data_IF_862131704201
#
_entry.id   IF_862131704201
#
_cell.length_a   1.000
_cell.length_b   1.000
_cell.length_c   1.000
_cell.angle_alpha   90.00
_cell.angle_beta   90.00
_cell.angle_gamma   90.00
#
_symmetry.space_group_name_H-M   'P 1'
#
loop_
_entity.id
_entity.type
_entity.pdbx_description
1 polymer ?
#
# COMPACT_ATOMS: atom_id res chain seq x y z
N UNK A 1 4.82 -2.97 -10.91
CA UNK A 1 4.53 -1.38 -10.81
C UNK A 1 4.18 -0.95 -9.57
N UNK A 2 4.39 0.47 -9.41
CA UNK A 2 4.21 1.23 -8.14
C UNK A 2 2.56 1.51 -7.35
N UNK A 3 1.83 1.16 -8.72
CA UNK A 3 0.29 1.12 -8.20
C UNK A 3 0.23 0.30 -7.70
N UNK A 4 0.52 -1.00 -8.05
CA UNK A 4 0.35 -2.12 -7.65
C UNK A 4 0.72 -2.29 -6.32
N UNK A 5 1.85 -1.77 -5.94
CA UNK A 5 2.54 -2.34 -4.74
C UNK A 5 1.52 -1.36 -3.70
N UNK A 6 1.18 -0.04 -4.10
CA UNK A 6 0.66 0.51 -3.36
C UNK A 6 -1.28 0.04 -2.94
N UNK A 7 -1.68 -0.41 -4.05
CA UNK A 7 -2.93 -1.12 -4.09
C UNK A 7 -2.91 -2.47 -2.78
N UNK A 8 -1.84 -3.11 -2.52
CA UNK A 8 -1.41 -4.05 -1.93
C UNK A 8 -0.98 -3.74 -0.95
N UNK A 9 -0.30 -2.41 -0.39
CA UNK A 9 -0.02 -2.02 0.81
C UNK A 9 -1.94 -1.82 1.26
N UNK A 10 -2.22 -0.99 0.38
CA UNK A 10 -3.43 -0.16 1.40
C UNK A 10 -4.71 -1.56 1.55
N UNK A 11 -4.39 -2.35 0.64
CA UNK A 11 -5.20 -3.59 1.12
C UNK A 11 -4.61 -4.52 2.18
N UNK A 12 -3.67 -4.73 2.75
CA UNK A 12 -3.20 -5.70 3.26
C UNK A 12 -3.30 -4.99 4.59
N UNK A 13 -2.78 -3.35 4.80
CA UNK A 13 -2.32 -2.80 5.90
C UNK A 13 -3.03 -3.54 7.51
N UNK A 14 -2.32 -3.28 8.33
CA UNK A 14 -0.81 -3.10 8.33
C UNK A 14 0.35 -4.49 7.92
N UNK A 15 1.44 -4.30 6.92
CA UNK A 15 1.82 -5.13 6.57
C UNK A 15 3.33 -5.40 6.57
N UNK A 16 4.20 -6.05 6.86
CA UNK A 16 5.61 -6.47 6.48
C UNK A 16 6.15 -5.99 5.13
N UNK A 17 6.82 -5.00 5.01
CA UNK A 17 8.09 -5.08 3.78
C UNK A 17 8.22 -6.50 3.36
N UNK A 18 8.82 -7.46 4.16
CA UNK A 18 9.47 -8.37 4.17
C UNK A 18 8.29 -9.44 2.95
N UNK A 19 7.11 -8.90 3.88
CA UNK A 19 6.01 -10.16 3.07
C UNK A 19 5.55 -9.55 1.99
N UNK A 20 5.52 -8.36 2.16
CA UNK A 20 5.24 -7.62 0.20
C UNK A 20 6.33 -8.44 -0.39
N UNK A 21 7.56 -7.85 -0.14
CA UNK A 21 8.59 -8.23 -1.12
C UNK A 21 8.20 -10.08 -1.68
N UNK A 22 7.67 -10.74 -0.63
CA UNK A 22 7.62 -12.17 -1.25
C UNK A 22 6.31 -12.10 -1.91
N UNK A 23 4.94 -11.04 -1.85
CA UNK A 23 4.47 -11.41 -2.89
C UNK A 23 4.83 -10.89 -4.52
N UNK A 24 5.54 -9.79 -4.07
CA UNK A 24 5.86 -9.28 -5.63
C UNK A 24 7.06 -8.61 -5.87
N UNK A 25 8.24 -9.80 -5.21
CA UNK A 25 9.49 -9.67 -5.76
C UNK A 25 10.32 -8.27 -4.77
N UNK A 26 11.55 -7.99 -5.37
CA UNK A 26 12.48 -7.27 -4.88
C UNK A 26 12.26 -5.88 -5.14
N UNK A 27 11.75 -5.51 -6.35
CA UNK A 27 11.18 -3.91 -6.96
C UNK A 27 10.68 -2.97 -5.86
N UNK A 28 10.11 -4.12 -4.57
CA UNK A 28 9.22 -3.83 -4.04
C UNK A 28 9.68 -2.27 -3.05
N UNK A 29 11.26 -2.57 -2.79
CA UNK A 29 11.80 -1.34 -1.83
C UNK A 29 12.13 -0.40 -2.97
N UNK A 30 12.10 -0.29 -4.02
CA UNK A 30 12.03 1.51 -4.63
C UNK A 30 10.94 1.67 -4.83
N UNK A 31 9.73 0.89 -4.81
CA UNK A 31 8.30 1.42 -4.88
C UNK A 31 7.98 2.10 -3.28
N UNK A 32 8.74 1.64 -2.30
CA UNK A 32 8.23 1.88 -0.92
C UNK A 32 9.29 2.87 -1.02
N UNK A 33 9.97 3.11 -1.18
CA UNK A 33 10.90 4.19 -1.41
C UNK A 33 10.21 5.58 -1.88
N UNK A 34 9.55 5.12 -3.40
CA UNK A 34 9.08 6.49 -4.16
C UNK A 34 7.88 6.85 -3.58
N UNK A 35 6.73 5.92 -2.82
CA UNK A 35 5.36 5.82 -2.11
C UNK A 35 5.49 7.13 -0.66
N UNK A 36 6.87 6.41 0.01
CA UNK A 36 7.20 7.20 1.13
C UNK A 36 7.76 8.57 0.79
N UNK A 37 8.34 9.04 -0.47
CA UNK A 37 8.60 10.02 -0.45
C UNK A 37 7.33 11.07 -0.79
N UNK A 38 6.58 10.53 -1.67
CA UNK A 38 5.29 11.42 -2.17
C UNK A 38 3.78 11.22 -1.21
N UNK A 39 4.52 10.61 0.50
CA UNK A 39 3.59 10.72 1.58
C UNK A 39 2.18 9.76 1.52
N UNK A 40 2.65 8.92 0.68
CA UNK A 40 1.00 7.95 0.34
C UNK A 40 1.39 6.99 1.58
N UNK A 41 2.14 6.46 1.70
CA UNK A 41 2.45 5.63 2.43
C UNK A 41 3.45 6.07 3.85
N UNK A 42 2.95 5.00 5.05
CA UNK A 42 3.79 5.58 5.62
C UNK A 42 4.81 4.08 6.50
N UNK A 43 5.54 4.41 7.02
CA UNK A 43 6.51 3.30 7.29
C UNK A 43 7.14 3.37 8.57
N UNK A 44 7.12 2.39 9.69
CA UNK A 44 7.48 2.45 10.87
C UNK A 44 8.11 0.66 11.11
N UNK A 45 9.36 1.16 11.28
CA UNK A 45 10.62 0.05 12.26
C UNK A 45 9.73 -0.84 13.38
N UNK A 46 9.90 -2.36 12.95
CA UNK A 46 9.35 -3.63 14.15
C UNK A 46 10.98 -4.62 13.21
N UNK A 47 11.49 -4.64 14.41
CA UNK A 47 12.17 -5.26 14.42
C UNK A 47 13.87 -5.20 12.95
N UNK A 48 13.91 -5.89 12.40
CA UNK A 48 14.85 -6.11 10.79
C UNK A 48 14.08 -5.68 9.32
N UNK A 49 12.27 -5.60 10.17
CA UNK A 49 11.31 -4.86 8.91
C UNK A 49 11.08 -3.93 9.14
N UNK A 50 10.19 -3.22 8.00
CA UNK A 50 9.33 -2.36 8.29
C UNK A 50 8.04 -2.54 8.51
N UNK A 51 7.21 -2.31 9.35
CA UNK A 51 5.18 -1.94 8.91
C UNK A 51 5.23 -0.81 8.41
N UNK A 52 4.13 -1.31 7.00
CA UNK A 52 3.78 -0.29 6.10
C UNK A 52 2.35 -0.03 6.03
N UNK A 53 1.85 1.16 6.41
CA UNK A 53 0.22 1.76 6.04
C UNK A 53 -0.07 2.82 5.10
N UNK A 54 -1.51 3.20 5.05
CA UNK A 54 -1.33 4.50 3.81
C UNK A 54 -1.44 5.53 4.90
N UNK A 55 -0.90 6.46 4.41
CA UNK A 55 -1.11 7.23 4.71
C UNK A 55 -2.48 8.35 5.23
N UNK A 56 -3.30 9.43 5.70
CA UNK A 56 -3.84 10.50 5.20
C UNK A 56 -4.32 11.11 3.71
N UNK A 57 -3.01 11.29 3.20
CA UNK A 57 -3.05 11.78 1.66
C UNK A 57 -3.35 10.90 0.74
N UNK A 58 -3.40 9.51 1.29
CA UNK A 58 -3.67 8.60 0.13
C UNK A 58 -5.12 8.32 -0.34
N UNK A 59 -6.27 9.02 0.21
CA UNK A 59 -7.64 8.92 -0.41
C UNK A 59 -7.69 10.18 -1.57
N UNK A 60 -7.04 11.24 -1.13
CA UNK A 60 -6.90 12.54 -1.81
C UNK A 60 -6.12 11.91 -3.53
N UNK A 61 -5.15 10.94 -3.22
CA UNK A 61 -4.20 10.87 -4.66
C UNK A 61 -5.42 10.41 -5.26
N UNK A 62 -6.25 9.49 -4.94
CA UNK A 62 -7.08 8.79 -6.18
C UNK A 62 -8.17 9.15 -6.15
N UNK A 63 -8.81 10.66 -6.01
CA UNK A 63 -10.07 11.12 -5.71
C UNK A 63 -11.37 10.24 -5.17
N UNK A 64 -10.64 9.52 -3.86
CA UNK A 64 -11.66 8.75 -3.43
C UNK A 64 -12.13 9.44 -2.05
N UNK A 65 -13.74 9.90 -2.84
CA UNK A 65 -14.55 10.89 -1.75
C UNK A 65 -14.92 10.03 -0.45
N UNK A 66 -14.43 9.24 0.08
CA UNK A 66 -14.21 8.24 1.31
C UNK A 66 -13.21 7.98 2.18
N UNK A 67 -13.35 8.14 3.85
CA UNK A 67 -12.36 8.06 4.65
C UNK A 67 -12.22 6.59 4.78
N UNK A 68 -13.37 5.85 4.51
CA UNK A 68 -13.79 4.50 4.69
C UNK A 68 -12.71 3.59 4.14
N UNK A 69 -11.78 2.57 5.38
CA UNK A 69 -11.04 1.85 5.08
C UNK A 69 -11.62 0.68 4.02
N UNK A 70 -13.15 0.38 4.26
CA UNK A 70 -13.22 -0.72 3.73
C UNK A 70 -13.47 -0.34 1.90
N UNK A 71 -14.26 1.12 1.92
CA UNK A 71 -14.28 1.46 0.49
C UNK A 71 -13.25 1.86 -0.23
N UNK A 72 -12.64 2.08 0.04
CA UNK A 72 -10.51 1.87 -0.40
C UNK A 72 -10.39 0.77 -0.75
N UNK A 73 -10.44 -0.14 -0.35
CA UNK A 73 -9.91 -1.21 -0.02
C UNK A 73 -11.05 -2.01 -1.92
N UNK A 74 -12.45 -2.15 -1.58
CA UNK A 74 -12.71 -2.24 -2.82
C UNK A 74 -12.63 -1.07 -3.71
N UNK A 75 -12.34 0.08 -4.03
CA UNK A 75 -12.45 0.44 -5.06
C UNK A 75 -10.55 0.48 -5.15
N UNK A 76 -9.89 -0.16 -4.72
CA UNK A 76 -8.23 -0.31 -5.40
C UNK A 76 -8.22 -1.95 -5.61
N UNK A 77 -8.94 -2.67 -4.82
CA UNK A 77 -9.07 -4.05 -5.71
C UNK A 77 -9.63 -3.98 -7.26
N UNK A 78 -11.18 -3.27 -7.56
CA UNK A 78 -11.74 -3.21 -8.67
C UNK A 78 -10.17 -2.59 -9.50
N UNK A 79 -9.89 -1.70 -9.69
CA UNK A 79 -8.97 -0.81 -9.78
C UNK A 79 -7.56 -1.62 -10.53
N UNK A 80 -7.37 -2.36 -9.48
CA UNK A 80 -5.63 -3.35 -10.06
C UNK A 80 -5.74 -4.82 -10.03
N UNK A 81 -7.33 -5.04 -10.37
CA UNK A 81 -7.66 -6.65 -10.46
C UNK A 81 -6.97 -7.57 -9.35
N UNK A 82 -7.27 -7.21 -8.08
CA UNK A 82 -6.35 -8.26 -6.58
C UNK A 82 -7.72 -8.76 -6.76
N UNK A 83 -7.80 -10.45 -6.75
CA UNK A 83 -9.04 -11.23 -6.10
C UNK A 83 -8.80 -10.99 -4.74
N UNK A 84 -10.31 -10.84 -4.04
CA UNK A 84 -10.15 -11.06 -2.76
C UNK A 84 -10.04 -12.81 -2.62
N UNK A 85 -8.92 -13.01 -2.09
CA UNK A 85 -8.86 -14.72 -1.19
C UNK A 85 -10.12 -14.32 -0.01
#
# INVERSE_FOLDING_TARGET
NILKTLAIIAYHQPIRQADLRKMLGPKVYDHVDVLISKKLINSKRAGTTEILTTSRLFPEYFGIDSTKPEEIREFLAKKTGIKKD
#
